data_IF_232807572707
#
_entry.id   IF_232807572707
#
_cell.length_a   1.000
_cell.length_b   1.000
_cell.length_c   1.000
_cell.angle_alpha   90.00
_cell.angle_beta   90.00
_cell.angle_gamma   90.00
#
_symmetry.space_group_name_H-M   'P 1'
#
loop_
_entity.id
_entity.type
_entity.pdbx_description
1 polymer ?
#
# COMPACT_ATOMS: atom_id res chain seq x y z
N UNK A 1 11.27 14.74 0.68
CA UNK A 1 10.28 13.84 1.19
C UNK A 1 9.05 14.16 0.55
N UNK A 2 8.38 12.62 -0.15
CA UNK A 2 7.18 12.09 -0.52
C UNK A 2 6.04 11.76 0.59
N UNK A 3 4.89 12.52 0.24
CA UNK A 3 3.76 12.41 1.40
C UNK A 3 2.52 12.05 0.60
N UNK A 4 1.98 10.79 0.73
CA UNK A 4 0.71 10.51 0.16
C UNK A 4 -0.74 11.43 0.87
N UNK A 5 -1.54 12.26 -0.36
CA UNK A 5 -2.18 13.43 0.45
C UNK A 5 -3.50 12.47 0.89
N UNK A 6 -4.16 13.12 2.21
CA UNK A 6 -5.26 12.71 2.82
C UNK A 6 -6.55 12.25 1.84
N UNK A 7 -6.58 12.48 0.47
CA UNK A 7 -7.06 12.03 -0.27
C UNK A 7 -7.33 11.08 -0.84
N UNK A 8 -6.04 10.28 -0.57
CA UNK A 8 -6.27 8.69 -0.90
C UNK A 8 -7.13 7.79 -0.65
N UNK A 9 -7.91 8.32 0.56
CA UNK A 9 -8.79 7.62 1.25
C UNK A 9 -9.97 7.98 1.14
N UNK A 10 -10.23 8.43 0.18
CA UNK A 10 -11.41 8.52 -0.55
C UNK A 10 -12.05 8.09 -1.55
N UNK A 11 -10.73 7.49 -2.09
CA UNK A 11 -11.05 5.69 -3.29
C UNK A 11 -11.68 5.05 -2.21
N UNK A 12 -12.93 5.04 -1.43
CA UNK A 12 -13.31 3.67 -0.88
C UNK A 12 -13.37 2.21 -2.08
N UNK A 13 -13.81 2.43 -2.81
CA UNK A 13 -13.64 1.49 -4.03
C UNK A 13 -12.68 1.06 -4.73
N UNK A 14 -11.37 2.01 -4.29
CA UNK A 14 -10.16 0.85 -4.80
C UNK A 14 -9.70 -1.02 -4.15
N UNK A 15 -9.49 -1.31 -5.36
CA UNK A 15 -8.97 -2.59 -5.31
C UNK A 15 -7.43 -3.15 -5.36
N UNK A 16 -6.76 -1.87 -5.68
CA UNK A 16 -5.40 -2.45 -5.93
C UNK A 16 -4.13 -0.98 -5.76
N UNK A 17 -3.60 -0.83 -5.05
CA UNK A 17 -2.50 -0.21 -4.51
C UNK A 17 -1.28 -0.30 -4.71
N UNK A 18 -0.51 0.58 -6.09
CA UNK A 18 0.75 0.29 -6.43
C UNK A 18 1.56 1.72 -5.75
N UNK A 19 2.82 1.13 -4.97
CA UNK A 19 3.31 2.82 -4.30
C UNK A 19 5.08 2.10 -4.08
N UNK A 20 4.99 1.48 -5.41
CA UNK A 20 6.71 0.34 -5.31
C UNK A 20 7.72 1.60 -5.64
N UNK A 21 9.05 1.26 -5.02
CA UNK A 21 9.93 2.23 -5.56
C UNK A 21 9.75 3.92 -5.51
N UNK A 22 8.71 4.25 -4.25
CA UNK A 22 8.72 5.90 -3.93
C UNK A 22 9.93 5.80 -2.67
N UNK A 23 9.47 6.73 -2.59
CA UNK A 23 10.79 7.43 -1.43
C UNK A 23 9.80 7.52 0.09
N UNK A 24 8.61 7.44 -0.02
CA UNK A 24 7.72 7.65 1.43
C UNK A 24 8.08 6.91 2.34
N UNK A 25 8.81 8.15 3.71
CA UNK A 25 8.71 7.77 4.93
C UNK A 25 7.25 7.15 6.32
N UNK A 26 6.40 7.31 5.97
CA UNK A 26 5.56 6.69 6.18
C UNK A 26 3.92 6.87 5.22
N UNK A 27 3.03 5.82 5.62
CA UNK A 27 1.80 6.09 5.01
C UNK A 27 0.41 6.74 5.87
N UNK A 28 -0.34 7.69 5.19
CA UNK A 28 -1.30 8.46 5.91
C UNK A 28 -1.66 7.58 6.61
N UNK A 29 -3.27 7.98 7.97
CA UNK A 29 -3.74 7.08 8.23
C UNK A 29 -5.12 6.38 7.40
N UNK A 30 -5.47 7.77 6.71
CA UNK A 30 -6.86 7.40 5.83
C UNK A 30 -6.61 6.36 4.51
N UNK A 31 -5.01 5.45 4.64
CA UNK A 31 -4.94 4.37 3.66
C UNK A 31 -6.23 3.28 4.69
N UNK A 32 -6.32 3.31 5.39
CA UNK A 32 -6.83 2.60 6.03
C UNK A 32 -8.73 2.60 5.69
N UNK A 33 -8.63 3.92 4.99
CA UNK A 33 -10.41 4.26 4.76
C UNK A 33 -10.52 3.49 3.46
N UNK A 34 -9.62 3.01 3.16
CA UNK A 34 -9.86 1.76 1.15
C UNK A 34 -10.23 0.44 1.50
N UNK A 35 -11.57 0.42 2.54
CA UNK A 35 -12.00 -0.87 2.33
C UNK A 35 -12.06 -2.10 1.98
N UNK A 36 -12.33 -1.80 0.25
CA UNK A 36 -11.91 -2.58 -0.47
C UNK A 36 -10.84 -2.75 -1.38
N UNK A 37 -10.21 -2.62 -0.44
CA UNK A 37 -8.77 -2.65 -1.13
C UNK A 37 -8.18 -4.33 -0.97
N UNK A 38 -7.75 -5.15 -1.59
CA UNK A 38 -7.47 -6.34 -1.96
C UNK A 38 -5.50 -6.31 -1.69
N UNK A 39 -5.42 -5.76 -2.72
CA UNK A 39 -3.86 -5.75 -2.91
C UNK A 39 -3.56 -4.34 -2.04
N UNK A 40 -2.06 -4.06 -1.74
CA UNK A 40 -1.17 -3.00 -1.28
C UNK A 40 -0.03 -3.41 -1.68
N UNK A 41 0.85 -2.82 -2.42
CA UNK A 41 2.32 -2.90 -2.79
C UNK A 41 3.05 -1.74 -2.70
N UNK A 42 3.83 -1.31 -1.38
CA UNK A 42 5.00 0.00 -0.84
C UNK A 42 5.78 -0.58 -1.00
N UNK A 43 6.63 -1.74 -1.85
CA UNK A 43 8.47 -2.43 -1.79
C UNK A 43 8.79 -1.64 -2.42
N UNK A 44 10.39 -1.48 -1.62
CA UNK A 44 11.28 -0.32 -2.11
C UNK A 44 11.11 1.08 -1.64
N UNK A 45 10.45 1.39 -0.78
CA UNK A 45 10.05 2.55 -0.04
C UNK A 45 11.17 2.50 1.49
N UNK A 46 10.94 3.52 1.87
CA UNK A 46 11.55 4.43 3.50
C UNK A 46 11.03 4.02 4.51
N UNK A 47 9.44 3.43 4.27
CA UNK A 47 8.73 3.04 5.41
C UNK A 47 9.35 2.37 6.81
N UNK A 48 9.12 2.81 8.12
CA UNK A 48 9.37 2.59 9.43
C UNK A 48 8.50 2.17 10.05
N UNK A 49 7.15 2.91 9.66
CA UNK A 49 6.07 2.27 10.41
C UNK A 49 4.73 2.21 10.07
N UNK A 50 3.68 1.30 9.99
CA UNK A 50 2.64 1.16 9.51
C UNK A 50 1.22 2.04 10.32
N UNK A 51 0.57 2.34 9.88
CA UNK A 51 -0.71 3.39 10.45
C UNK A 51 -1.23 1.87 10.79
N UNK A 52 -2.09 2.59 12.00
CA UNK A 52 -3.00 1.61 12.89
C UNK A 52 -4.26 1.21 12.25
N UNK A 53 -4.68 2.53 11.85
CA UNK A 53 -5.16 1.85 10.76
C UNK A 53 -5.77 1.24 9.34
N UNK A 54 -4.42 0.54 9.50
CA UNK A 54 -4.82 -0.89 8.88
C UNK A 54 -5.23 -1.90 9.12
N UNK A 55 -5.61 -1.79 10.21
CA UNK A 55 -6.58 -2.90 11.26
C UNK A 55 -7.99 -3.17 10.33
N UNK A 56 -8.18 -1.61 9.75
CA UNK A 56 -9.87 -1.64 9.49
C UNK A 56 -9.79 -2.11 7.74
N UNK A 57 -8.71 -2.30 7.24
CA UNK A 57 -8.21 -2.92 6.03
C UNK A 57 -8.78 -4.62 5.68
N UNK A 58 -9.95 -4.84 6.01
CA UNK A 58 -10.75 -6.08 6.39
C UNK A 58 -10.26 -7.10 5.06
N UNK A 59 -10.61 -6.14 3.81
CA UNK A 59 -10.47 -6.79 2.69
C UNK A 59 -9.29 -7.13 2.33
N UNK A 60 -7.59 -6.75 2.58
CA UNK A 60 -6.71 -7.05 2.63
C UNK A 60 -6.07 -7.98 2.15
N UNK A 61 -5.77 -8.99 0.85
CA UNK A 61 -5.15 -10.59 1.16
C UNK A 61 -3.74 -10.45 0.47
N UNK A 62 -3.40 -9.39 -0.23
CA UNK A 62 -1.97 -8.96 -0.28
C UNK A 62 -1.12 -8.12 0.32
N UNK A 63 0.10 -8.07 0.93
CA UNK A 63 0.86 -6.86 1.66
C UNK A 63 1.79 -7.26 1.08
N UNK A 64 2.19 -5.97 0.20
CA UNK A 64 3.96 -6.00 -0.16
C UNK A 64 5.22 -4.85 0.95
N UNK A 65 5.73 -4.82 1.48
CA UNK A 65 6.47 -4.09 2.08
C UNK A 65 8.20 -4.44 1.90
N UNK A 66 8.52 -5.00 1.10
CA UNK A 66 9.58 -5.76 1.01
C UNK A 66 10.66 -4.42 0.88
N UNK A 67 11.72 -4.40 1.29
CA UNK A 67 12.80 -3.55 1.04
C UNK A 67 12.37 -2.14 1.66
N UNK A 68 11.30 -2.30 2.73
CA UNK A 68 11.81 -1.15 4.14
C UNK A 68 12.02 -0.99 5.15
N UNK A 69 13.00 0.19 6.23
CA UNK A 69 13.21 0.14 6.76
C UNK A 69 12.45 -0.24 8.26
N UNK A 70 11.46 -1.19 8.40
CA UNK A 70 10.14 -1.67 8.78
C UNK A 70 10.48 -2.39 10.18
N UNK A 71 10.99 -2.06 11.41
CA UNK A 71 11.21 -3.23 12.70
C UNK A 71 10.17 -4.33 12.71
N UNK A 72 10.45 -5.33 12.85
CA UNK A 72 9.61 -6.35 13.11
C UNK A 72 9.01 -6.50 14.00
N UNK A 73 9.14 -5.49 15.21
CA UNK A 73 7.47 -4.68 16.16
C UNK A 73 6.33 -4.40 15.14
N UNK A 74 6.95 -3.95 14.38
CA UNK A 74 5.70 -3.39 13.31
C UNK A 74 5.13 -4.44 12.38
N UNK A 75 5.49 -5.32 12.48
CA UNK A 75 5.15 -6.14 11.45
C UNK A 75 4.46 -7.24 12.49
N UNK A 76 4.62 -7.24 13.59
CA UNK A 76 3.85 -7.81 14.96
C UNK A 76 2.69 -6.97 15.13
N UNK A 77 2.94 -5.59 15.73
CA UNK A 77 1.76 -4.74 15.94
C UNK A 77 0.30 -4.67 14.79
N UNK A 78 1.19 -5.12 13.58
CA UNK A 78 0.34 -5.60 12.79
C UNK A 78 -0.17 -6.94 12.81
N UNK A 79 -1.42 -7.20 13.42
CA UNK A 79 -2.14 -8.42 13.62
C UNK A 79 -2.71 -9.23 12.27
N UNK A 80 -2.41 -9.84 11.35
CA UNK A 80 -2.92 -10.08 9.90
C UNK A 80 -3.45 -11.64 10.21
N UNK A 81 -4.87 -11.35 10.82
CA UNK A 81 -5.09 -13.04 10.49
C UNK A 81 -5.64 -13.27 8.94
N UNK A 82 -6.10 -12.60 8.07
CA UNK A 82 -5.87 -13.14 7.01
C UNK A 82 -5.15 -12.66 5.76
N UNK A 83 -4.13 -11.95 6.38
CA UNK A 83 -3.53 -11.16 4.92
C UNK A 83 -1.70 -11.98 4.63
N UNK A 84 -1.44 -12.49 3.90
CA UNK A 84 -0.59 -13.19 3.04
C UNK A 84 0.38 -12.41 3.08
N UNK A 85 1.22 -12.25 4.27
CA UNK A 85 2.87 -11.30 3.99
C UNK A 85 3.52 -12.91 3.01
N UNK A 86 3.53 -12.77 1.77
CA UNK A 86 4.48 -13.86 0.96
C UNK A 86 5.59 -13.10 0.40
N UNK A 87 6.67 -13.43 1.05
CA UNK A 87 7.65 -12.94 0.51
C UNK A 87 8.33 -14.43 -0.80
N UNK A 88 7.57 -14.10 -1.95
CA UNK A 88 7.65 -14.78 -3.18
C UNK A 88 7.42 -14.08 -4.49
N UNK A 89 8.22 -14.20 -5.59
CA UNK A 89 8.19 -13.18 -6.70
C UNK A 89 7.27 -12.29 -7.65
N UNK A 90 7.49 -10.99 -7.79
CA UNK A 90 6.37 -10.08 -8.38
C UNK A 90 5.34 -11.04 -9.86
N UNK A 91 4.53 -11.95 -9.39
CA UNK A 91 3.61 -12.48 -10.40
C UNK A 91 3.41 -11.03 -11.47
N UNK A 92 4.27 -10.62 -12.12
CA UNK A 92 3.98 -9.99 -13.40
C UNK A 92 3.23 -10.52 -14.72
N UNK A 93 2.60 -11.72 -14.09
CA UNK A 93 1.94 -12.47 -15.11
C UNK A 93 0.25 -12.63 -14.80
N UNK A 94 -0.36 -11.29 -15.05
CA UNK A 94 -1.69 -11.52 -15.28
C UNK A 94 -2.14 -10.18 -16.46
N UNK A 95 -1.64 -11.08 -17.69
CA UNK A 95 -2.60 -9.72 -18.90
C UNK A 95 -3.94 -8.94 -18.25
N UNK A 96 -4.41 -8.31 -18.61
CA UNK A 96 -5.62 -8.03 -19.21
C UNK A 96 -6.89 -7.27 -17.85
N UNK A 97 -6.86 -5.98 -17.56
CA UNK A 97 -8.11 -5.75 -17.01
C UNK A 97 -8.42 -3.93 -16.90
N UNK A 98 -8.33 -3.66 -18.48
CA UNK A 98 -8.57 -2.43 -18.93
C UNK A 98 -10.10 -1.67 -17.78
N UNK A 99 -10.13 -1.27 -16.40
CA UNK A 99 -10.62 -0.66 -15.85
C UNK A 99 -11.07 -0.16 -14.75
N UNK A 100 -11.00 1.18 -14.42
CA UNK A 100 -11.10 1.99 -13.32
C UNK A 100 -10.56 1.74 -11.79
N UNK A 101 -10.08 0.36 -11.15
CA UNK A 101 -10.06 0.60 -9.56
C UNK A 101 -8.71 0.20 -9.23
N UNK A 102 -7.65 0.61 -10.09
CA UNK A 102 -6.30 0.50 -9.47
C UNK A 102 -5.47 1.58 -9.38
N UNK A 103 -5.07 2.43 -8.74
CA UNK A 103 -4.04 3.44 -8.11
C UNK A 103 -2.61 3.20 -8.19
N UNK A 104 -2.15 3.71 -9.01
CA UNK A 104 -0.28 3.64 -9.25
C UNK A 104 -0.15 5.25 -8.76
N UNK A 105 0.77 5.48 -7.99
CA UNK A 105 1.41 6.65 -7.35
C UNK A 105 2.81 6.24 -7.44
N UNK A 106 3.17 7.52 -8.36
CA UNK A 106 5.19 7.82 -8.53
C UNK A 106 5.29 9.26 -7.74
N UNK A 107 6.15 9.18 -7.24
CA UNK A 107 6.85 10.44 -6.46
C UNK A 107 8.21 10.76 -7.77
N UNK A 108 8.04 11.26 -8.87
CA UNK A 108 9.01 11.61 -9.98
C UNK A 108 9.35 12.72 -9.54
N UNK A 109 8.35 14.01 -9.14
CA UNK A 109 8.72 15.29 -8.89
C UNK A 109 7.88 15.95 -8.10
N UNK A 110 8.11 15.70 -6.60
CA UNK A 110 7.40 17.03 -5.35
C UNK A 110 5.95 16.62 -5.23
N UNK A 111 5.10 16.32 -6.06
CA UNK A 111 3.50 16.65 -5.71
C UNK A 111 3.33 14.98 -6.45
N UNK A 112 2.79 13.94 -5.32
CA UNK A 112 2.01 12.92 -5.81
C UNK A 112 0.73 13.33 -6.21
N UNK A 113 0.85 13.04 -7.34
CA UNK A 113 -0.89 13.47 -8.44
C UNK A 113 -0.69 11.31 -9.04
N UNK A 114 -1.91 10.83 -7.89
CA UNK A 114 -2.69 9.81 -8.92
C UNK A 114 -3.09 9.88 -9.54
N UNK A 115 -2.70 8.81 -10.46
CA UNK A 115 -2.54 9.03 -11.99
C UNK A 115 -3.57 7.56 -12.62
#
# INVERSE_FOLDING_TARGET
>A
MCTLPASLGRLSSLKRLLLDGNRLQALPAETGRLSELHMLSATHNRLRELPASWRALQALRTLRLQSNPLSVHQLMAFEPSAIRLRGQPLDVGQRAAEVADVADVRCDVCLCTIS
#
